data_IF_246143896406
#
_entry.id   IF_246143896406
#
_cell.length_a   1.000
_cell.length_b   1.000
_cell.length_c   1.000
_cell.angle_alpha   90.00
_cell.angle_beta   90.00
_cell.angle_gamma   90.00
#
_symmetry.space_group_name_H-M   'P 1'
#
loop_
_entity.id
_entity.type
_entity.pdbx_description
1 polymer ?
#
# COMPACT_ATOMS: atom_id res chain seq x y z
N UNK A 1 4.70 5.04 -24.90
CA UNK A 1 5.33 4.19 -23.24
C UNK A 1 4.53 3.60 -22.55
N UNK A 2 5.25 2.92 -22.05
CA UNK A 2 3.83 2.06 -21.42
C UNK A 2 3.71 2.78 -20.09
N UNK A 3 2.75 2.30 -19.85
CA UNK A 3 2.03 2.87 -18.49
C UNK A 3 1.44 2.35 -17.22
N UNK A 4 1.71 2.08 -16.13
CA UNK A 4 1.12 0.89 -15.16
C UNK A 4 0.29 1.75 -14.18
N UNK A 5 -0.38 0.97 -13.16
CA UNK A 5 -0.60 1.39 -11.85
C UNK A 5 0.49 1.17 -10.72
N UNK A 6 0.13 2.02 -9.80
CA UNK A 6 0.51 1.72 -8.30
C UNK A 6 -0.15 2.19 -7.19
N UNK A 7 -0.71 1.00 -6.53
CA UNK A 7 -1.30 1.74 -5.28
C UNK A 7 -0.67 2.23 -3.94
N UNK A 8 -0.26 2.80 -3.20
CA UNK A 8 0.23 3.27 -2.21
C UNK A 8 -1.13 2.91 -1.07
N UNK A 9 -0.86 1.40 -0.62
CA UNK A 9 -2.13 1.04 0.49
C UNK A 9 -2.42 1.61 1.37
N UNK A 10 -3.42 0.91 2.33
CA UNK A 10 -4.14 1.82 3.12
C UNK A 10 -3.17 1.67 4.57
N UNK A 11 -2.34 1.43 4.33
CA UNK A 11 -1.27 0.31 5.34
C UNK A 11 -0.34 1.94 5.47
N UNK A 12 0.41 1.71 3.77
CA UNK A 12 1.01 2.91 2.98
C UNK A 12 0.56 4.41 3.51
N UNK A 13 -0.48 4.38 3.40
CA UNK A 13 -1.32 5.96 3.41
C UNK A 13 -1.44 6.59 5.03
N UNK A 14 -1.97 5.37 6.08
CA UNK A 14 -1.65 5.64 7.67
C UNK A 14 -0.56 5.85 8.19
N UNK A 15 0.78 4.85 7.58
CA UNK A 15 2.14 5.29 7.99
C UNK A 15 3.11 6.21 7.28
N UNK A 16 2.65 7.02 7.92
CA UNK A 16 2.91 8.17 7.26
C UNK A 16 4.58 8.25 6.74
N UNK A 17 5.41 8.47 7.55
CA UNK A 17 6.85 8.39 7.01
C UNK A 17 6.96 7.47 5.93
N UNK A 18 6.95 5.44 6.48
CA UNK A 18 6.96 4.34 5.53
C UNK A 18 6.36 5.11 3.91
N UNK A 19 4.97 5.33 3.91
CA UNK A 19 4.31 5.36 2.88
C UNK A 19 5.22 6.93 1.53
N UNK A 20 5.42 8.30 2.75
CA UNK A 20 6.09 9.09 2.10
C UNK A 20 7.46 8.61 1.78
N UNK A 21 8.42 7.50 2.18
CA UNK A 21 9.85 7.19 1.89
C UNK A 21 9.11 6.02 0.53
N UNK A 22 8.10 5.57 0.46
CA UNK A 22 8.31 3.86 -0.81
C UNK A 22 7.53 5.38 -1.64
N UNK A 23 7.04 6.05 -2.01
CA UNK A 23 6.81 7.30 -3.05
C UNK A 23 8.23 7.94 -3.34
N UNK A 24 8.65 8.39 -2.56
CA UNK A 24 10.05 9.06 -2.90
C UNK A 24 11.00 7.80 -3.43
N UNK A 25 11.05 6.91 -3.16
CA UNK A 25 11.46 5.95 -3.49
C UNK A 25 11.15 5.45 -5.38
N UNK A 26 10.19 5.47 -5.50
CA UNK A 26 9.38 5.72 -7.05
C UNK A 26 9.49 6.52 -7.80
N UNK A 27 9.72 8.09 -7.02
CA UNK A 27 10.13 9.43 -8.12
C UNK A 27 11.72 9.07 -8.15
N UNK A 28 12.55 8.41 -7.33
CA UNK A 28 13.64 8.28 -8.04
C UNK A 28 13.88 7.00 -9.11
N UNK A 29 13.43 6.69 -9.45
CA UNK A 29 13.39 6.11 -10.71
C UNK A 29 12.86 6.80 -12.02
N UNK A 30 13.00 8.42 -12.10
CA UNK A 30 12.85 8.80 -12.80
C UNK A 30 11.68 8.85 -13.76
N UNK A 31 10.60 8.46 -13.45
CA UNK A 31 9.44 8.05 -14.24
C UNK A 31 8.26 8.87 -14.92
N UNK A 32 8.29 9.05 -15.32
CA UNK A 32 6.95 10.35 -15.81
C UNK A 32 5.34 9.66 -14.95
N UNK A 33 5.24 10.96 -14.14
CA UNK A 33 4.35 10.93 -13.09
C UNK A 33 2.49 11.27 -13.62
N UNK A 34 2.20 10.12 -14.69
CA UNK A 34 0.84 10.94 -15.08
C UNK A 34 -0.23 10.76 -14.14
N UNK A 35 -0.06 10.72 -12.93
CA UNK A 35 -1.83 10.86 -12.26
C UNK A 35 -0.88 10.40 -10.89
N UNK A 36 -1.07 11.33 -9.60
CA UNK A 36 -1.25 11.38 -8.24
C UNK A 36 -2.36 11.62 -7.73
N UNK A 37 -2.72 10.92 -6.67
CA UNK A 37 -4.00 11.50 -6.32
C UNK A 37 -4.19 10.77 -4.68
N UNK A 38 -4.33 11.25 -3.66
CA UNK A 38 -5.11 10.33 -2.27
C UNK A 38 -6.69 10.17 -2.71
N UNK A 39 -7.05 8.60 -2.96
CA UNK A 39 -8.73 8.56 -3.13
C UNK A 39 -9.08 7.00 -2.44
N UNK A 40 -10.33 7.17 -2.15
CA UNK A 40 -11.36 6.88 -1.01
C UNK A 40 -12.03 5.58 -2.34
N UNK A 41 -11.46 4.61 -2.34
CA UNK A 41 -12.19 3.97 -3.45
C UNK A 41 -13.16 3.06 -2.65
N UNK A 42 -14.54 3.42 -3.82
CA UNK A 42 -15.93 2.41 -3.71
C UNK A 42 -15.22 0.74 -3.37
N UNK A 43 -16.05 0.43 -2.21
CA UNK A 43 -15.55 -1.13 -2.17
C UNK A 43 -16.27 -1.97 -2.52
N UNK A 44 -17.31 -1.35 -3.89
CA UNK A 44 -17.77 -2.36 -5.08
C UNK A 44 -16.69 -2.05 -6.16
N UNK A 45 -16.34 -1.15 -6.28
CA UNK A 45 -15.08 -0.85 -7.16
C UNK A 45 -13.80 -1.66 -7.45
N UNK A 46 -13.50 -2.00 -5.63
CA UNK A 46 -12.46 -2.88 -5.80
C UNK A 46 -12.50 -4.13 -5.77
N UNK A 47 -13.99 -4.33 -5.12
CA UNK A 47 -14.45 -6.58 -4.83
C UNK A 47 -14.92 -6.72 -7.06
N UNK A 48 -15.78 -5.77 -7.23
CA UNK A 48 -16.32 -6.34 -8.56
C UNK A 48 -15.53 -6.01 -9.90
N UNK A 49 -14.94 -5.13 -9.52
CA UNK A 49 -13.75 -4.71 -10.82
C UNK A 49 -12.22 -5.40 -10.81
N UNK A 50 -11.90 -4.38 -9.43
CA UNK A 50 -10.07 -4.37 -9.57
C UNK A 50 -9.75 -5.90 -8.62
N UNK A 51 -10.20 -6.45 -8.11
CA UNK A 51 -9.54 -7.74 -7.40
C UNK A 51 -10.93 -9.09 -7.89
N UNK A 52 -12.04 -8.93 -8.72
CA UNK A 52 -12.83 -9.90 -9.26
C UNK A 52 -11.99 -11.06 -9.76
N UNK A 53 -10.42 -10.97 -10.26
CA UNK A 53 -9.81 -12.62 -10.59
C UNK A 53 -9.13 -12.81 -9.39
N UNK A 54 -9.75 -12.41 -7.91
CA UNK A 54 -9.49 -12.92 -7.22
C UNK A 54 -10.71 -13.79 -6.33
N UNK A 55 -11.72 -13.37 -6.74
CA UNK A 55 -13.02 -14.46 -6.03
C UNK A 55 -12.99 -15.46 -6.06
N UNK A 56 -13.63 -15.93 -4.56
CA UNK A 56 -13.61 -17.06 -4.27
C UNK A 56 -11.94 -17.98 -3.76
N UNK A 57 -10.68 -16.74 -3.79
CA UNK A 57 -9.74 -17.15 -2.98
C UNK A 57 -10.00 -16.86 -1.32
N UNK A 58 -9.11 -17.57 -0.51
CA UNK A 58 -9.55 -17.38 0.88
C UNK A 58 -9.21 -16.12 1.66
N UNK A 59 -8.58 -15.30 0.95
CA UNK A 59 -7.97 -14.05 1.19
C UNK A 59 -8.91 -13.01 0.82
N UNK A 60 -10.05 -13.64 -0.21
CA UNK A 60 -10.12 -12.14 -1.00
C UNK A 60 -11.03 -11.23 -0.04
N UNK A 61 -11.59 -11.79 0.30
CA UNK A 61 -12.58 -10.59 1.65
C UNK A 61 -11.78 -9.80 2.77
N UNK A 62 -11.27 -10.49 2.65
CA UNK A 62 -9.86 -9.08 3.72
C UNK A 62 -9.16 -8.52 2.62
N UNK A 63 -8.63 -8.88 1.69
CA UNK A 63 -7.93 -7.93 0.81
C UNK A 63 -9.21 -6.78 0.11
N UNK A 64 -10.23 -7.40 -0.08
CA UNK A 64 -10.86 -5.88 -0.16
C UNK A 64 -11.30 -5.25 1.04
N UNK A 65 -11.42 -6.09 2.28
CA UNK A 65 -11.83 -5.08 3.55
C UNK A 65 -10.77 -4.07 3.47
N UNK A 66 -9.37 -4.89 3.38
CA UNK A 66 -8.11 -3.97 3.89
C UNK A 66 -8.10 -2.62 2.89
N UNK A 67 -8.42 -2.92 1.43
CA UNK A 67 -8.15 -1.86 0.41
C UNK A 67 -9.35 -0.87 0.31
N UNK A 68 -10.17 -1.33 1.03
CA UNK A 68 -11.43 -0.46 1.34
C UNK A 68 -11.32 0.52 2.56
N UNK A 69 -10.55 0.19 3.40
CA UNK A 69 -10.85 0.46 4.81
C UNK A 69 -10.70 2.15 5.30
N UNK A 70 -9.48 2.71 4.12
CA UNK A 70 -9.21 4.16 3.93
C UNK A 70 -8.90 4.24 2.83
N UNK A 71 -8.55 5.58 2.69
CA UNK A 71 -8.11 6.04 1.01
C UNK A 71 -6.42 5.37 1.09
N UNK A 72 -6.38 5.53 -0.28
CA UNK A 72 -4.76 4.85 -0.78
C UNK A 72 -4.64 6.12 -1.76
N UNK A 73 -3.34 5.75 -2.23
CA UNK A 73 -2.58 6.46 -3.39
C UNK A 73 -2.70 5.92 -4.22
N UNK A 74 -3.23 6.88 -5.04
CA UNK A 74 -3.54 6.18 -7.07
C UNK A 74 -2.31 6.91 -7.70
N UNK A 75 -1.30 6.21 -8.34
CA UNK A 75 -0.28 6.32 -9.21
C UNK A 75 -0.38 5.92 -10.11
N UNK A 76 -0.01 6.61 -11.40
CA UNK A 76 -0.38 6.35 -13.12
C UNK A 76 1.14 6.90 -13.45
N UNK A 77 2.21 5.37 -13.44
CA UNK A 77 3.20 5.93 -14.12
C UNK A 77 3.59 5.43 -15.15
N UNK A 78 4.62 6.60 -16.18
CA UNK A 78 4.89 5.86 -17.33
C UNK A 78 6.38 5.45 -17.62
N UNK A 79 6.86 5.01 -18.35
CA UNK A 79 8.34 5.10 -18.82
C UNK A 79 9.02 3.38 -19.38
N UNK A 80 10.17 3.46 -19.95
CA UNK A 80 9.96 2.15 -20.49
C UNK A 80 10.89 1.39 -19.19
N UNK A 81 10.38 0.40 -19.53
CA UNK A 81 10.15 -1.10 -18.60
C UNK A 81 9.76 -0.68 -17.32
N UNK A 82 8.48 -0.28 -17.59
CA UNK A 82 8.37 0.82 -15.88
C UNK A 82 7.82 -0.42 -14.82
N UNK A 83 7.50 -1.63 -15.59
CA UNK A 83 6.37 -2.10 -14.93
C UNK A 83 7.78 -3.48 -14.38
N UNK A 84 8.93 -3.52 -14.88
CA UNK A 84 10.09 -4.44 -14.30
C UNK A 84 10.90 -3.63 -13.43
N UNK A 85 10.89 -2.16 -13.64
CA UNK A 85 11.47 -1.22 -12.52
C UNK A 85 11.33 -1.09 -11.36
N UNK A 86 9.50 -0.82 -11.48
CA UNK A 86 8.70 -0.34 -10.37
C UNK A 86 8.67 -2.13 -9.72
N UNK A 87 8.47 -2.93 -10.23
CA UNK A 87 8.27 -4.15 -10.20
C UNK A 87 9.56 -4.23 -8.50
N UNK A 88 10.64 -4.64 -9.27
CA UNK A 88 11.89 -4.40 -8.66
C UNK A 88 11.99 -4.08 -7.68
N UNK A 89 11.79 -2.79 -7.60
CA UNK A 89 12.13 -1.63 -6.63
C UNK A 89 11.31 -2.06 -5.27
N UNK A 90 10.08 -2.81 -5.58
CA UNK A 90 9.03 -3.36 -4.72
C UNK A 90 9.30 -4.31 -3.97
N UNK A 91 9.88 -5.20 -4.37
CA UNK A 91 10.39 -6.59 -4.20
C UNK A 91 9.23 -7.59 -3.96
N UNK A 92 9.63 -8.59 -3.44
CA UNK A 92 8.51 -10.04 -3.33
C UNK A 92 7.47 -10.01 -2.37
N UNK A 93 6.05 -10.34 -2.93
CA UNK A 93 4.88 -9.84 -2.07
C UNK A 93 4.70 -10.41 -0.61
N UNK A 94 5.45 -11.29 0.06
CA UNK A 94 6.15 -11.75 0.93
C UNK A 94 6.75 -10.34 1.66
N UNK A 95 6.88 -10.06 2.66
CA UNK A 95 7.63 -8.94 3.06
C UNK A 95 8.88 -9.48 3.52
N UNK A 96 8.84 -10.14 4.54
CA UNK A 96 9.56 -11.63 4.72
C UNK A 96 10.54 -11.89 3.96
N UNK A 97 9.93 -12.63 3.22
CA UNK A 97 11.16 -13.14 1.58
C UNK A 97 11.27 -11.61 0.76
N UNK A 98 11.24 -10.40 0.73
CA UNK A 98 11.69 -9.72 -0.11
C UNK A 98 12.78 -8.88 0.56
N UNK A 99 13.77 -8.31 -0.12
CA UNK A 99 14.83 -8.49 -0.29
C UNK A 99 14.90 -6.56 0.82
N UNK A 100 15.83 -6.68 1.78
CA UNK A 100 15.82 -5.75 2.83
C UNK A 100 15.51 -4.31 2.40
N UNK A 101 16.45 -3.97 1.18
CA UNK A 101 15.93 -2.52 0.88
C UNK A 101 15.18 -2.63 -0.33
N UNK A 102 14.66 -3.41 -0.79
CA UNK A 102 12.96 -3.22 -1.26
C UNK A 102 12.17 -2.70 -0.55
N UNK A 103 11.28 -2.09 -0.98
CA UNK A 103 10.18 -1.14 -0.15
C UNK A 103 9.14 -2.07 0.52
N UNK A 104 8.75 -3.06 0.36
CA UNK A 104 8.29 -4.03 1.26
C UNK A 104 9.15 -4.62 2.02
N UNK A 105 10.47 -5.19 1.68
CA UNK A 105 11.55 -5.61 2.59
C UNK A 105 11.69 -4.38 3.91
N UNK A 106 11.93 -3.14 3.52
CA UNK A 106 11.99 -2.06 4.60
C UNK A 106 10.76 -1.62 5.45
N UNK A 107 9.72 -1.37 4.18
CA UNK A 107 8.49 -0.80 5.30
C UNK A 107 7.43 -1.80 5.27
N UNK A 108 7.33 -2.62 4.67
CA UNK A 108 6.09 -4.00 4.28
C UNK A 108 6.13 -4.50 5.99
N UNK A 109 4.66 -4.30 6.45
CA UNK A 109 3.92 -4.95 7.77
C UNK A 109 4.07 -6.39 7.85
N UNK A 110 3.37 -7.31 6.95
CA UNK A 110 3.47 -8.35 7.20
C UNK A 110 2.74 -9.43 6.37
N UNK A 111 2.82 -10.44 5.84
CA UNK A 111 2.49 -11.47 5.28
C UNK A 111 1.17 -10.74 4.40
N UNK A 112 1.71 -9.95 2.84
CA UNK A 112 0.82 -9.90 2.15
C UNK A 112 -0.12 -8.14 2.11
N UNK A 113 0.21 -7.53 3.87
CA UNK A 113 0.05 -5.74 4.28
C UNK A 113 1.89 -5.44 4.08
N UNK A 114 1.54 -4.85 2.61
CA UNK A 114 3.14 -4.75 2.26
C UNK A 114 3.48 -3.84 1.49
N UNK A 115 2.16 -2.54 2.24
CA UNK A 115 2.30 -1.38 1.59
C UNK A 115 1.82 -0.68 0.44
N UNK A 116 2.56 -1.49 -0.76
CA UNK A 116 2.28 -1.10 -2.04
C UNK A 116 2.14 -2.25 -2.95
N UNK A 117 1.15 -1.92 -3.96
CA UNK A 117 0.36 -2.40 -5.27
C UNK A 117 1.26 -2.28 -6.47
N UNK A 118 1.38 -2.72 -7.23
CA UNK A 118 1.86 -2.56 -8.76
C UNK A 118 1.27 -3.77 -9.52
N UNK A 119 1.01 -3.08 -11.13
CA UNK A 119 0.86 -4.45 -11.91
C UNK A 119 1.84 -5.52 -11.82
N UNK A 120 1.10 -6.59 -12.64
CA UNK A 120 2.59 -7.57 -12.58
C UNK A 120 2.87 -8.14 -13.71
N UNK A 121 2.57 -7.56 -14.83
CA UNK A 121 3.06 -7.74 -16.10
C UNK A 121 2.26 -6.45 -16.78
N UNK A 122 2.42 -6.54 -18.27
CA UNK A 122 2.34 -5.34 -19.39
C UNK A 122 1.04 -5.17 -19.43
N UNK A 123 0.42 -6.77 -19.46
CA UNK A 123 -1.02 -6.72 -20.09
C UNK A 123 -1.67 -6.38 -18.56
N UNK A 124 -1.68 -6.97 -17.64
CA UNK A 124 -2.29 -6.40 -16.13
C UNK A 124 -2.05 -4.41 -15.88
N UNK A 125 -1.21 -4.45 -16.58
CA UNK A 125 -1.04 -2.56 -16.46
C UNK A 125 -2.26 -1.80 -17.15
N UNK A 126 -1.95 -2.43 -18.02
CA UNK A 126 -2.84 -1.92 -19.21
C UNK A 126 -4.37 -2.08 -18.72
N UNK A 127 -4.48 -3.00 -18.16
CA UNK A 127 -5.71 -3.33 -18.02
C UNK A 127 -6.62 -2.20 -16.77
N UNK A 128 -5.38 -2.36 -15.76
CA UNK A 128 -5.79 -1.79 -14.47
C UNK A 128 -5.64 -0.10 -14.52
N UNK A 129 -4.65 0.59 -15.45
CA UNK A 129 -4.79 2.00 -15.67
C UNK A 129 -5.96 2.18 -16.31
N UNK A 130 -6.36 1.56 -17.10
CA UNK A 130 -7.75 1.64 -18.38
C UNK A 130 -8.90 1.56 -16.89
N UNK A 131 -8.88 0.59 -16.26
CA UNK A 131 -9.72 0.23 -15.07
C UNK A 131 -10.15 1.74 -14.34
N UNK A 132 -8.85 2.03 -13.55
CA UNK A 132 -8.71 3.07 -12.79
C UNK A 132 -9.35 4.42 -13.39
N UNK A 133 -8.73 4.41 -14.37
CA UNK A 133 -9.29 5.97 -15.30
C UNK A 133 -10.57 6.60 -15.53
N UNK A 134 -11.40 4.61 -14.75
CA UNK A 134 -12.99 5.03 -15.16
C UNK A 134 -13.43 6.01 -13.73
N UNK A 135 -12.80 6.13 -12.64
CA UNK A 135 -12.98 6.75 -11.39
C UNK A 135 -12.21 7.75 -10.78
N UNK A 136 -11.08 8.09 -11.80
CA UNK A 136 -10.44 9.42 -11.62
C UNK A 136 -10.29 10.23 -12.89
N UNK A 137 -10.65 11.63 -12.51
CA UNK A 137 -10.13 12.57 -13.37
C UNK A 137 -8.59 13.10 -13.86
N UNK A 138 -8.14 13.04 -14.76
CA UNK A 138 -6.96 13.47 -14.98
C UNK A 138 -6.92 14.67 -15.85
N UNK A 139 -6.53 15.81 -14.75
CA UNK A 139 -6.43 17.41 -15.09
C UNK A 139 -5.00 17.49 -16.06
N UNK A 140 -4.77 17.41 -17.44
CA UNK A 140 -3.93 17.67 -18.27
C UNK A 140 -2.95 18.69 -18.07
N UNK A 141 -3.32 20.01 -17.73
CA UNK A 141 -2.12 20.75 -17.08
C UNK A 141 -1.90 20.66 -15.80
N UNK A 142 -2.09 19.58 -15.18
CA UNK A 142 -1.70 19.26 -13.71
C UNK A 142 -0.35 18.65 -13.52
N UNK A 143 0.42 19.19 -12.81
CA UNK A 143 2.06 18.58 -12.45
C UNK A 143 2.00 17.71 -11.35
N UNK A 144 1.68 16.38 -11.57
CA UNK A 144 1.45 15.70 -10.44
C UNK A 144 2.94 14.93 -9.87
N UNK A 145 3.59 15.28 -10.64
CA UNK A 145 4.99 15.04 -9.73
C UNK A 145 4.98 15.80 -9.10
N UNK A 146 4.64 16.96 -9.24
CA UNK A 146 4.66 18.05 -7.71
C UNK A 146 3.67 17.85 -6.78
N UNK A 147 2.60 17.52 -6.88
CA UNK A 147 1.93 16.85 -6.14
C UNK A 147 2.41 15.76 -5.04
N UNK A 148 2.73 14.85 -5.79
CA UNK A 148 3.76 13.95 -4.99
C UNK A 148 4.90 14.35 -4.50
N UNK A 149 5.55 15.09 -4.72
CA UNK A 149 6.44 15.47 -4.03
C UNK A 149 6.22 16.61 -2.80
N UNK A 150 5.21 17.21 -3.10
CA UNK A 150 4.47 18.22 -1.64
C UNK A 150 3.71 16.92 -0.54
N UNK A 151 3.24 15.84 -1.37
CA UNK A 151 2.86 14.82 0.00
C UNK A 151 3.65 14.26 0.01
N UNK A 152 5.11 14.01 -0.36
CA UNK A 152 6.41 13.26 0.14
C UNK A 152 6.74 14.08 1.28
N UNK A 153 7.33 15.57 0.78
CA UNK A 153 7.59 16.44 1.77
C UNK A 153 6.71 17.00 3.20
N UNK A 154 5.71 17.03 3.46
CA UNK A 154 4.57 16.92 4.15
C UNK A 154 5.00 15.95 5.03
N UNK A 155 5.22 14.53 5.08
CA UNK A 155 5.39 13.07 5.48
C UNK A 155 6.74 12.59 5.89
N UNK A 156 7.98 13.10 5.15
CA UNK A 156 9.27 12.37 5.06
C UNK A 156 9.92 12.63 5.95
N UNK A 157 9.22 13.27 7.27
CA UNK A 157 9.95 13.68 8.90
C UNK A 157 8.68 13.11 9.62
N UNK A 158 7.78 12.30 9.29
CA UNK A 158 7.17 12.49 10.36
C UNK A 158 7.56 10.65 11.54
N UNK A 159 7.31 10.31 12.42
CA UNK A 159 7.88 9.76 13.43
C UNK A 159 7.93 8.47 12.53
N UNK A 160 8.88 7.81 12.28
CA UNK A 160 9.62 6.33 12.20
C UNK A 160 9.09 4.88 13.19
N UNK A 161 8.03 4.54 12.63
CA UNK A 161 8.31 2.82 13.50
C UNK A 161 8.83 2.36 12.87
N UNK A 162 9.73 1.10 13.47
CA UNK A 162 10.06 0.14 12.91
C UNK A 162 9.58 -1.15 12.13
N UNK A 163 9.00 -1.29 10.63
CA UNK A 163 8.37 -2.09 10.47
C UNK A 163 8.68 -3.53 10.81
N UNK A 164 9.70 -3.52 11.47
CA UNK A 164 10.43 -5.02 12.21
C UNK A 164 9.52 -5.45 13.36
N UNK A 165 8.84 -4.04 14.11
CA UNK A 165 8.21 -4.39 15.28
C UNK A 165 7.31 -4.96 15.11
N UNK A 166 6.12 -4.60 13.95
CA UNK A 166 5.00 -5.13 13.15
C UNK A 166 5.27 -6.74 12.87
N UNK A 167 6.04 -6.92 12.49
CA UNK A 167 6.52 -8.26 11.83
C UNK A 167 6.89 -9.13 13.11
N UNK A 168 7.22 -8.61 14.18
CA UNK A 168 7.58 -9.54 15.36
C UNK A 168 6.32 -9.84 16.22
N UNK A 169 5.12 -8.60 16.21
CA UNK A 169 3.85 -9.20 16.81
C UNK A 169 3.15 -9.95 15.80
N UNK A 170 3.26 -9.29 14.70
CA UNK A 170 2.44 -10.63 13.88
C UNK A 170 2.73 -12.10 13.43
N UNK A 171 4.35 -12.09 14.16
CA UNK A 171 5.03 -14.00 14.32
C UNK A 171 4.59 -14.16 15.65
N UNK A 172 4.52 -13.48 16.59
CA UNK A 172 4.17 -13.89 17.82
C UNK A 172 2.79 -14.25 18.25
N UNK A 173 1.85 -13.49 17.33
CA UNK A 173 0.30 -13.77 17.49
C UNK A 173 0.24 -15.16 16.38
N UNK A 174 0.95 -15.50 15.38
CA UNK A 174 0.77 -16.70 14.32
C UNK A 174 1.05 -17.74 15.60
N UNK A 175 2.33 -17.54 16.04
CA UNK A 175 2.93 -18.76 16.90
C UNK A 175 1.83 -18.78 18.38
N UNK A 176 0.73 -18.20 18.44
CA UNK A 176 -0.11 -17.95 20.02
C UNK A 176 0.44 -17.41 21.08
N UNK A 177 1.48 -16.78 20.90
CA UNK A 177 2.73 -16.65 22.09
C UNK A 177 2.05 -15.25 22.75
N UNK A 178 1.20 -14.66 21.76
CA UNK A 178 0.05 -13.37 22.40
C UNK A 178 -1.02 -13.94 21.98
N UNK A 179 -2.27 -12.76 22.76
CA UNK A 179 -3.67 -12.85 22.72
C UNK A 179 -4.09 -11.79 20.98
N UNK A 180 -4.66 -12.16 20.17
CA UNK A 180 -5.59 -11.61 19.30
C UNK A 180 -5.62 -10.19 19.51
N UNK A 181 -6.86 -10.05 20.98
CA UNK A 181 -6.53 -8.20 21.00
C UNK A 181 -5.48 -7.98 22.15
N UNK A 182 -4.32 -8.43 22.64
CA UNK A 182 -2.81 -7.73 22.68
C UNK A 182 -2.16 -7.61 21.48
N UNK A 183 -2.27 -7.93 20.89
CA UNK A 183 -1.75 -7.75 19.17
C UNK A 183 -2.51 -6.67 18.88
N UNK A 184 -3.89 -6.38 18.46
CA UNK A 184 -4.70 -5.50 17.90
C UNK A 184 -3.73 -4.17 18.87
N UNK A 185 -4.00 -4.12 20.21
CA UNK A 185 -3.75 -2.96 20.96
C UNK A 185 -2.73 -2.54 20.85
N UNK A 186 -1.31 -3.48 21.03
CA UNK A 186 -0.16 -3.15 20.57
C UNK A 186 0.13 -2.27 19.08
N UNK A 187 -0.46 -3.16 17.81
CA UNK A 187 -0.06 -2.32 17.06
C UNK A 187 -0.83 -1.07 16.56
N UNK A 188 -2.03 -1.06 17.52
CA UNK A 188 -2.79 0.46 17.37
C UNK A 188 -2.08 1.40 17.93
N UNK A 189 -1.59 1.12 18.96
CA UNK A 189 -0.56 2.41 19.87
C UNK A 189 0.86 2.68 19.01
N UNK A 190 0.86 1.33 18.41
CA UNK A 190 2.61 2.01 17.55
C UNK A 190 2.30 3.16 15.92
N UNK A 191 0.73 2.30 15.57
CA UNK A 191 0.57 3.22 14.77
C UNK A 191 -0.31 4.89 14.99
N UNK A 192 -0.99 5.10 16.21
CA UNK A 192 -0.83 6.64 16.55
C UNK A 192 0.27 6.90 16.43
N UNK A 193 1.65 6.50 16.93
CA UNK A 193 2.54 7.61 16.88
C UNK A 193 3.15 7.90 15.44
N UNK A 194 3.03 7.05 14.37
CA UNK A 194 3.35 7.26 13.27
C UNK A 194 2.12 7.81 12.08
N UNK A 195 1.07 8.10 12.74
CA UNK A 195 0.09 8.49 11.63
C UNK A 195 -0.93 10.11 12.44
N UNK A 196 -0.91 10.68 11.63
CA UNK A 196 -2.00 11.93 11.86
C UNK A 196 -3.29 11.57 12.07
N UNK A 197 -4.07 10.22 10.95
CA UNK A 197 -5.32 10.29 11.21
C UNK A 197 -6.06 10.15 12.65
N UNK A 198 -7.32 10.32 12.44
CA UNK A 198 -8.25 10.04 13.88
C UNK A 198 -7.92 8.53 14.29
N UNK A 199 -8.33 8.68 15.62
CA UNK A 199 -8.63 7.38 16.46
C UNK A 199 -9.36 6.32 15.68
N UNK A 200 -10.79 6.55 14.61
CA UNK A 200 -11.64 5.89 14.82
C UNK A 200 -11.02 4.81 13.25
N UNK A 201 -10.41 5.92 12.38
CA UNK A 201 -9.33 4.96 11.40
C UNK A 201 -8.00 4.49 12.20
N UNK A 202 -7.77 4.66 12.79
CA UNK A 202 -6.32 3.85 13.57
C UNK A 202 -7.03 3.04 14.29
N UNK A 203 -7.98 2.74 15.05
CA UNK A 203 -8.33 1.55 15.40
C UNK A 203 -8.73 0.32 14.69
N UNK A 204 -9.53 0.96 13.52
CA UNK A 204 -10.20 -0.35 12.35
C UNK A 204 -8.67 -0.77 11.80
N UNK A 205 -7.83 -0.52 11.69
CA UNK A 205 -6.16 -0.91 10.54
C UNK A 205 -5.86 -2.45 11.27
N UNK A 206 -5.28 -1.90 12.90
CA UNK A 206 -5.01 -3.03 13.15
C UNK A 206 -5.86 -4.75 13.15
N UNK A 207 -6.92 -4.20 13.22
CA UNK A 207 -7.90 -5.55 13.27
C UNK A 207 -8.02 -6.31 11.93
N UNK A 208 -7.67 -5.66 11.01
CA UNK A 208 -7.62 -5.63 9.86
C UNK A 208 -6.49 -6.45 9.43
N UNK A 209 -5.08 -6.00 10.11
CA UNK A 209 -4.14 -6.41 9.58
C UNK A 209 -3.79 -7.52 10.08
N UNK A 210 -4.38 -8.07 11.42
CA UNK A 210 -3.97 -9.31 12.32
C UNK A 210 -5.07 -10.23 11.75
N UNK A 211 -6.24 -10.04 10.73
CA UNK A 211 -7.08 -10.60 10.54
C UNK A 211 -6.20 -11.51 8.79
N UNK A 212 -5.31 -10.47 8.46
CA UNK A 212 -5.07 -11.14 7.64
C UNK A 212 -3.43 -12.27 8.35
N UNK A 213 -3.03 -11.36 9.12
CA UNK A 213 -2.48 -12.67 9.98
C UNK A 213 -2.65 -13.92 10.14
N UNK A 214 -3.96 -13.91 10.37
CA UNK A 214 -4.63 -15.45 10.77
C UNK A 214 -5.05 -15.99 9.63
N UNK A 215 -4.95 -15.75 8.80
CA UNK A 215 -5.40 -16.27 6.92
C UNK A 215 -4.63 -17.27 6.61
N UNK A 216 -3.56 -17.14 7.52
CA UNK A 216 -2.35 -18.34 6.66
C UNK A 216 -1.48 -18.81 7.97
#
# INVERSE_FOLDING_TARGET
MEEMLILLKPDGIVRRYSGARALKNILDLELEIKFFNIIKPKKEFLSDKHYVEHKGKFFYDNLVNFMSATELAVIIASGDNVVEKVRTLLGKTMCEKADPLSIRGRYGTTKGINLVHASDSNETAEKEVKLWKEIIDIEEAKNYKKEMEAYIKTYENFPMIDSVRYREISKDLSENKISKEDAEKIMGELLTKETDFDEETVSKLPALIIENVLLG
#
